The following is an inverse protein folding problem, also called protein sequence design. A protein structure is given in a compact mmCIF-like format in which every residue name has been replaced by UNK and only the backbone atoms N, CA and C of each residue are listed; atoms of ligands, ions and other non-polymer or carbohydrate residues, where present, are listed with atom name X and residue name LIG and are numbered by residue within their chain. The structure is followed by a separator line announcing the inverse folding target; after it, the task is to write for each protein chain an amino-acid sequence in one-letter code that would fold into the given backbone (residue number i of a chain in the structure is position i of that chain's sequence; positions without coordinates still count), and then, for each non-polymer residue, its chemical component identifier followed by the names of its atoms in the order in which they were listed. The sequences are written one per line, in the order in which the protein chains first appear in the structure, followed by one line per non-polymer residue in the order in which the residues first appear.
data_IF_642484425423
#
_entry.id   IF_642484425423
#
_cell.length_a   1.000
_cell.length_b   1.000
_cell.length_c   1.000
_cell.angle_alpha   90.00
_cell.angle_beta   90.00
_cell.angle_gamma   90.00
#
_symmetry.space_group_name_H-M   'P 1'
#
loop_
_entity.id
_entity.type
_entity.pdbx_description
1 polymer ?
#
# COMPACT_ATOMS: atom_id res chain seq x y z
N UNK A 1 3.49 12.47 10.57
CA UNK A 1 1.94 12.52 10.00
C UNK A 1 1.48 13.35 9.68
N UNK A 2 1.74 14.66 11.10
CA UNK A 2 1.21 15.81 10.87
C UNK A 2 1.97 16.60 9.91
N UNK A 3 2.97 16.71 10.28
CA UNK A 3 4.06 17.15 9.08
C UNK A 3 4.08 17.12 7.47
N UNK A 4 3.37 15.66 7.58
CA UNK A 4 3.53 15.39 5.80
C UNK A 4 2.27 15.48 5.34
N UNK A 5 0.87 15.47 6.39
CA UNK A 5 -0.46 15.49 5.73
C UNK A 5 -0.22 17.03 5.93
N UNK A 6 -0.11 18.11 6.40
CA UNK A 6 0.38 19.61 6.22
C UNK A 6 1.19 20.29 4.69
N UNK A 7 2.03 19.19 4.70
CA UNK A 7 3.10 19.86 3.57
C UNK A 7 1.78 19.53 2.08
N UNK A 8 1.34 17.98 2.13
CA UNK A 8 0.44 17.32 1.64
C UNK A 8 -0.73 18.36 1.18
N UNK A 9 -1.72 18.73 1.68
CA UNK A 9 -2.57 19.73 1.80
C UNK A 9 -2.06 20.96 0.68
N UNK A 10 -0.42 21.94 0.96
CA UNK A 10 -0.26 22.57 0.81
C UNK A 10 0.36 22.54 -0.49
N UNK A 11 0.16 21.09 -0.72
CA UNK A 11 1.04 20.80 -1.89
C UNK A 11 -0.17 20.94 -3.15
N UNK A 12 -1.31 20.02 -2.92
CA UNK A 12 -2.32 19.92 -3.60
C UNK A 12 -3.34 21.21 -3.56
N UNK A 13 -3.04 22.47 -2.88
CA UNK A 13 -3.46 23.68 -3.08
C UNK A 13 -2.90 24.66 -3.93
N UNK A 14 -1.49 24.73 -3.37
CA UNK A 14 -0.47 25.67 -3.80
C UNK A 14 0.03 25.93 -4.53
N UNK A 15 0.36 24.57 -4.98
CA UNK A 15 0.99 24.36 -6.51
C UNK A 15 0.74 23.62 -7.42
N UNK A 16 -0.50 23.14 -7.08
CA UNK A 16 -1.43 22.85 -8.32
C UNK A 16 -2.53 24.10 -8.65
N UNK A 17 -2.47 25.37 -8.09
CA UNK A 17 -2.91 26.75 -8.62
C UNK A 17 -1.63 27.84 -9.03
N UNK A 18 -0.81 27.15 -8.87
CA UNK A 18 0.09 27.65 -10.03
C UNK A 18 -0.06 27.16 -11.44
N UNK A 19 -0.04 25.64 -11.09
CA UNK A 19 0.16 24.77 -12.38
C UNK A 19 -0.98 25.35 -13.06
N UNK A 20 -2.50 25.43 -12.68
CA UNK A 20 -3.38 25.19 -13.23
C UNK A 20 -3.75 26.62 -13.88
N UNK A 21 -3.25 28.28 -12.94
CA UNK A 21 -3.50 29.37 -13.25
C UNK A 21 -1.86 30.49 -13.55
N UNK A 22 -0.85 30.19 -13.25
CA UNK A 22 0.05 30.75 -13.74
C UNK A 22 0.77 29.65 -14.96
N UNK A 23 1.66 28.21 -14.92
CA UNK A 23 1.53 27.81 -15.95
C UNK A 23 2.91 26.54 -15.19
N UNK A 24 2.53 24.84 -16.19
CA UNK A 24 3.31 24.23 -15.72
C UNK A 24 4.45 24.40 -15.53
N UNK A 25 5.50 24.72 -16.41
CA UNK A 25 6.84 25.85 -16.10
C UNK A 25 7.40 25.93 -14.76
N UNK A 26 6.36 27.05 -14.29
CA UNK A 26 6.84 27.18 -12.44
C UNK A 26 6.24 26.15 -11.56
N UNK A 27 5.00 25.39 -12.30
CA UNK A 27 5.04 24.55 -10.56
C UNK A 27 6.01 23.14 -10.96
N UNK A 28 6.39 22.71 -11.65
CA UNK A 28 7.22 21.86 -11.65
C UNK A 28 8.78 22.59 -11.58
N UNK A 29 8.89 23.61 -11.71
CA UNK A 29 10.25 24.42 -11.21
C UNK A 29 10.43 24.50 -9.85
N UNK A 30 9.47 24.72 -9.35
CA UNK A 30 9.39 25.29 -7.54
C UNK A 30 9.64 23.63 -7.00
N UNK A 31 9.03 22.45 -7.50
CA UNK A 31 9.20 21.30 -6.86
C UNK A 31 10.63 20.78 -7.30
N UNK A 32 10.63 21.49 -8.31
CA UNK A 32 12.47 20.79 -8.83
C UNK A 32 13.70 21.24 -7.71
N UNK A 33 13.43 22.87 -7.65
CA UNK A 33 14.06 23.44 -6.79
C UNK A 33 14.03 22.82 -5.21
N UNK A 34 12.67 22.03 -4.48
CA UNK A 34 12.63 21.88 -3.40
C UNK A 34 13.13 20.53 -3.26
N UNK A 35 13.19 19.74 -4.39
CA UNK A 35 14.38 18.43 -4.16
C UNK A 35 15.43 18.85 -4.45
N UNK A 36 16.27 19.48 -5.24
CA UNK A 36 17.48 20.22 -5.09
C UNK A 36 17.67 20.29 -3.65
N UNK A 37 17.28 21.21 -3.00
CA UNK A 37 17.41 21.67 -2.05
C UNK A 37 17.46 20.76 -0.79
N UNK A 38 16.33 19.88 -0.65
CA UNK A 38 16.43 18.29 -0.34
C UNK A 38 17.51 17.81 -0.41
N UNK A 39 17.94 17.67 -1.47
CA UNK A 39 19.28 16.65 -2.07
C UNK A 39 20.36 17.16 -1.13
N UNK A 40 20.50 18.46 -1.29
CA UNK A 40 21.82 19.31 -0.79
C UNK A 40 21.83 18.89 0.47
N UNK A 41 20.49 19.17 1.80
CA UNK A 41 20.36 19.21 2.97
C UNK A 41 20.94 17.54 3.03
N UNK A 42 20.71 16.35 2.31
CA UNK A 42 21.22 15.24 3.01
C UNK A 42 21.85 14.78 2.63
N UNK A 43 23.06 15.21 1.42
CA UNK A 43 24.46 15.14 1.40
C UNK A 43 25.30 15.47 2.03
N UNK A 44 24.91 16.76 2.41
CA UNK A 44 25.70 17.78 3.86
C UNK A 44 25.23 17.24 4.81
N UNK A 45 24.14 16.21 5.46
CA UNK A 45 24.28 15.28 6.49
C UNK A 45 24.91 14.24 6.63
N UNK A 46 25.88 13.91 5.36
CA UNK A 46 26.37 12.50 5.13
C UNK A 46 27.26 11.92 6.26
N UNK A 47 27.98 13.19 6.82
CA UNK A 47 28.67 13.13 7.94
C UNK A 47 28.21 12.84 9.64
N UNK A 48 27.37 12.69 9.33
CA UNK A 48 26.24 12.73 10.79
C UNK A 48 25.83 10.95 10.76
N UNK A 49 25.71 10.27 9.44
CA UNK A 49 24.90 8.92 8.86
C UNK A 49 25.93 7.47 9.89
N UNK A 50 25.54 6.66 10.40
CA UNK A 50 25.41 5.63 10.84
C UNK A 50 25.10 4.86 10.04
N UNK A 51 26.54 4.13 9.25
CA UNK A 51 26.56 3.11 8.10
C UNK A 51 26.33 1.58 8.85
N UNK A 52 24.86 1.32 8.75
CA UNK A 52 24.76 0.15 9.02
C UNK A 52 24.93 -1.28 8.08
N UNK A 53 25.74 -2.23 8.75
CA UNK A 53 26.03 -3.35 7.47
C UNK A 53 24.54 -3.63 6.44
N UNK A 54 24.78 -3.79 5.51
CA UNK A 54 23.76 -4.59 4.30
C UNK A 54 23.50 -5.90 5.08
N UNK A 55 22.76 -6.16 6.01
CA UNK A 55 21.79 -7.51 5.95
C UNK A 55 20.91 -7.87 4.89
N UNK A 56 21.64 -9.00 4.50
CA UNK A 56 21.16 -9.50 2.52
C UNK A 56 19.97 -9.66 2.42
N UNK A 57 19.53 -9.86 1.27
CA UNK A 57 18.00 -9.69 0.70
C UNK A 57 17.34 -10.32 0.91
N UNK A 58 15.85 -10.22 1.97
CA UNK A 58 15.46 -11.09 2.59
C UNK A 58 14.45 -11.93 1.51
N UNK A 59 13.90 -11.69 0.38
CA UNK A 59 13.79 -11.99 -0.62
C UNK A 59 14.37 -13.26 -1.53
N UNK A 60 15.56 -12.96 -1.15
CA UNK A 60 16.39 -14.31 -1.66
C UNK A 60 16.61 -15.47 -0.65
N UNK A 61 16.45 -14.85 0.49
CA UNK A 61 15.84 -15.95 1.55
C UNK A 61 14.69 -16.76 0.99
N UNK A 62 13.60 -15.73 0.76
CA UNK A 62 12.26 -16.75 0.26
C UNK A 62 12.28 -17.53 -0.86
N UNK A 63 13.19 -17.08 -1.68
CA UNK A 63 13.51 -17.59 -3.40
C UNK A 63 14.19 -18.81 -2.86
N UNK A 64 15.57 -18.74 -2.27
CA UNK A 64 16.09 -20.23 -1.74
C UNK A 64 15.57 -21.44 -0.57
N UNK A 65 14.02 -20.93 -0.10
CA UNK A 65 13.31 -22.06 0.36
C UNK A 65 12.15 -22.70 -0.59
N UNK A 66 11.86 -21.82 -1.78
CA UNK A 66 11.07 -22.33 -2.67
C UNK A 66 12.05 -23.01 -3.41
N UNK A 67 13.10 -22.97 -3.87
CA UNK A 67 14.76 -23.70 -4.45
C UNK A 67 14.86 -25.06 -4.01
N UNK A 68 14.73 -25.20 -2.33
CA UNK A 68 15.17 -25.79 -1.76
C UNK A 68 13.90 -27.02 -1.59
N UNK A 69 12.69 -26.52 -1.49
CA UNK A 69 11.56 -27.19 -1.79
C UNK A 69 11.67 -27.98 -2.70
N UNK A 70 11.46 -27.56 -3.91
CA UNK A 70 11.91 -28.47 -5.18
C UNK A 70 12.79 -29.84 -5.12
N UNK A 71 13.79 -29.05 -4.66
CA UNK A 71 15.05 -30.36 -5.00
C UNK A 71 14.35 -31.17 -3.76
N UNK A 72 13.93 -30.54 -2.57
CA UNK A 72 13.93 -31.83 -1.52
C UNK A 72 12.33 -32.30 -1.84
N UNK A 73 11.45 -32.39 -2.72
CA UNK A 73 10.31 -32.94 -2.92
C UNK A 73 10.14 -34.18 -2.82
N UNK A 74 11.06 -35.37 -2.74
CA UNK A 74 10.47 -36.67 -2.80
C UNK A 74 10.91 -36.75 -0.97
N UNK A 75 11.44 -35.85 -1.01
CA UNK A 75 11.50 -36.64 1.33
C UNK A 75 10.53 -36.27 2.00
N UNK A 76 10.43 -37.45 2.90
CA UNK A 76 9.43 -37.33 3.84
C UNK A 76 9.29 -36.61 5.12
N UNK A 77 8.77 -35.73 5.43
CA UNK A 77 8.54 -34.42 6.54
C UNK A 77 8.47 -35.49 7.74
N UNK A 78 9.80 -34.70 8.91
CA UNK A 78 9.48 -35.44 9.92
C UNK A 78 8.61 -35.19 10.84
N UNK A 79 7.96 -35.46 11.81
CA UNK A 79 7.69 -35.12 12.93
C UNK A 79 8.54 -34.99 14.19
N UNK A 80 10.07 -35.09 13.88
CA UNK A 80 10.93 -34.70 15.05
C UNK A 80 11.34 -33.09 14.72
N UNK A 81 11.18 -32.80 15.81
CA UNK A 81 11.51 -30.77 15.72
C UNK A 81 13.31 -31.07 15.30
N UNK A 82 14.23 -31.66 16.17
CA UNK A 82 15.74 -31.73 15.50
C UNK A 82 16.21 -31.69 14.46
N UNK A 83 15.64 -32.70 13.26
CA UNK A 83 16.05 -32.92 12.29
C UNK A 83 15.48 -31.61 11.47
N UNK A 84 15.23 -30.44 12.18
CA UNK A 84 15.83 -29.50 11.24
C UNK A 84 16.35 -28.33 11.08
N UNK A 85 16.64 -27.81 10.58
CA UNK A 85 18.06 -26.63 10.69
C UNK A 85 17.51 -25.67 10.94
N UNK A 86 18.02 -24.75 12.31
CA UNK A 86 17.82 -23.65 12.80
C UNK A 86 18.97 -22.71 12.87
N UNK A 87 18.86 -21.61 12.70
CA UNK A 87 19.21 -20.31 12.85
C UNK A 87 19.96 -20.72 14.15
N UNK A 88 21.62 -20.95 14.54
CA UNK A 88 21.84 -20.98 15.68
C UNK A 88 22.49 -19.71 16.42
N UNK A 89 22.08 -19.15 16.90
CA UNK A 89 22.24 -17.68 17.51
C UNK A 89 23.62 -18.52 18.51
N UNK A 90 24.63 -18.07 18.61
CA UNK A 90 26.18 -18.31 19.27
C UNK A 90 25.72 -17.42 20.07
N UNK A 91 24.85 -17.13 21.20
CA UNK A 91 24.74 -16.36 22.21
C UNK A 91 24.93 -17.33 23.33
N UNK A 92 26.04 -17.10 24.03
CA UNK A 92 26.63 -18.02 24.96
C UNK A 92 26.65 -16.70 26.23
N UNK A 93 25.06 -16.68 26.77
CA UNK A 93 24.68 -16.11 27.85
C UNK A 93 23.90 -16.60 28.68
N UNK A 94 23.72 -17.69 29.69
CA UNK A 94 22.89 -17.83 30.18
C UNK A 94 21.73 -18.93 29.95
N UNK A 95 22.14 -20.24 29.83
CA UNK A 95 21.57 -21.66 30.42
C UNK A 95 20.01 -21.87 29.94
N UNK A 96 19.21 -20.92 29.00
CA UNK A 96 17.75 -20.93 28.52
C UNK A 96 18.31 -21.44 27.29
N UNK A 97 17.55 -22.49 26.68
CA UNK A 97 17.51 -22.43 25.46
C UNK A 97 16.01 -21.87 25.10
N UNK A 98 15.59 -20.79 24.79
CA UNK A 98 14.65 -20.43 24.22
C UNK A 98 14.39 -21.09 23.08
N UNK A 99 12.73 -21.63 23.34
CA UNK A 99 12.28 -23.16 22.59
C UNK A 99 12.56 -22.69 21.25
N UNK A 100 13.43 -23.34 20.17
CA UNK A 100 13.04 -23.56 19.07
C UNK A 100 11.95 -23.62 18.53
N UNK A 101 11.04 -22.83 17.87
CA UNK A 101 9.54 -22.86 17.24
C UNK A 101 9.48 -24.48 16.88
N UNK A 102 8.48 -25.07 17.38
CA UNK A 102 8.41 -26.53 16.58
C UNK A 102 7.26 -25.95 15.12
N UNK A 103 7.85 -26.85 14.07
CA UNK A 103 7.11 -26.72 12.54
C UNK A 103 5.78 -26.50 12.85
N UNK A 104 5.37 -25.69 11.82
CA UNK A 104 3.72 -25.28 12.14
C UNK A 104 2.97 -26.38 10.72
N UNK A 105 2.19 -26.98 11.77
CA UNK A 105 1.76 -27.96 11.21
C UNK A 105 0.72 -27.51 9.29
N UNK A 106 0.64 -26.17 9.08
CA UNK A 106 0.09 -25.97 7.83
C UNK A 106 1.42 -25.52 6.87
N UNK A 107 1.25 -25.99 5.43
CA UNK A 107 1.92 -25.92 4.63
C UNK A 107 3.13 -26.80 4.95
N UNK A 108 2.92 -27.92 5.29
CA UNK A 108 4.26 -29.15 5.38
C UNK A 108 5.13 -29.34 5.10
N UNK A 109 4.59 -29.24 3.30
CA UNK A 109 5.45 -29.90 2.49
C UNK A 109 6.53 -28.61 2.64
N UNK A 110 6.39 -27.30 2.68
CA UNK A 110 7.41 -26.54 2.99
C UNK A 110 9.13 -26.61 3.90
N UNK A 111 8.42 -27.62 5.09
CA UNK A 111 9.47 -27.40 6.20
C UNK A 111 10.66 -28.89 4.90
N UNK A 112 10.42 -29.25 4.12
CA UNK A 112 11.30 -30.08 3.53
C UNK A 112 12.52 -29.27 3.24
N UNK A 113 12.70 -27.82 2.77
CA UNK A 113 13.48 -26.95 2.45
C UNK A 113 14.22 -26.31 4.00
N UNK A 114 13.74 -26.86 5.42
CA UNK A 114 14.76 -27.05 6.46
C UNK A 114 15.07 -28.44 6.85
N UNK A 115 14.80 -29.49 6.37
CA UNK A 115 15.14 -30.81 6.88
C UNK A 115 16.68 -31.39 6.55
N UNK A 116 17.32 -31.73 7.63
CA UNK A 116 18.64 -32.03 7.54
C UNK A 116 18.95 -33.09 6.71
N UNK A 117 19.68 -33.17 5.33
CA UNK A 117 20.18 -34.28 4.78
C UNK A 117 21.71 -34.64 5.32
N UNK A 118 22.10 -36.07 4.61
CA UNK A 118 23.57 -36.46 5.03
C UNK A 118 24.44 -35.03 4.26
N UNK A 119 25.49 -34.69 4.68
CA UNK A 119 26.12 -33.70 3.53
C UNK A 119 25.88 -32.03 3.47
N UNK A 120 24.34 -32.01 4.17
CA UNK A 120 23.81 -30.35 3.75
C UNK A 120 24.72 -29.75 5.26
N UNK A 121 25.10 -29.95 5.73
CA UNK A 121 25.71 -29.59 7.05
C UNK A 121 27.23 -29.83 7.34
N UNK A 122 28.17 -28.43 7.07
CA UNK A 122 29.60 -28.55 7.25
C UNK A 122 30.14 -29.19 8.82
N UNK A 123 31.02 -29.93 9.00
CA UNK A 123 31.25 -30.41 10.42
C UNK A 123 31.49 -29.44 11.48
N UNK A 124 31.68 -27.81 11.07
CA UNK A 124 31.59 -26.64 11.98
C UNK A 124 30.30 -26.00 12.21
N UNK A 125 29.22 -27.00 11.81
CA UNK A 125 27.62 -26.93 12.37
C UNK A 125 26.84 -25.71 11.46
N UNK A 126 27.87 -25.39 10.50
CA UNK A 126 27.29 -24.74 9.51
C UNK A 126 26.57 -24.66 8.05
N UNK A 127 25.63 -24.19 7.20
CA UNK A 127 25.33 -24.79 6.03
C UNK A 127 26.25 -24.64 5.12
N UNK A 128 25.98 -25.71 4.27
CA UNK A 128 27.30 -26.15 3.42
C UNK A 128 26.47 -25.60 2.31
N UNK A 129 25.15 -25.12 1.93
CA UNK A 129 24.36 -24.73 0.54
C UNK A 129 23.50 -23.98 0.87
N UNK A 130 23.10 -22.99 0.97
CA UNK A 130 21.98 -22.54 1.55
C UNK A 130 20.71 -22.36 0.47
N UNK A 131 21.21 -22.90 -0.93
CA UNK A 131 19.95 -23.42 -1.94
C UNK A 131 19.38 -24.80 -1.64
N UNK A 132 20.38 -25.37 -1.00
CA UNK A 132 20.02 -26.87 -0.54
C UNK A 132 19.19 -27.37 0.64
N UNK A 133 19.63 -26.29 1.34
CA UNK A 133 19.35 -26.10 3.13
C UNK A 133 18.79 -24.90 3.81
N UNK A 134 17.81 -24.86 4.02
CA UNK A 134 17.10 -23.78 4.59
C UNK A 134 17.09 -23.14 6.15
N UNK A 135 17.23 -22.21 6.44
CA UNK A 135 16.52 -22.40 8.18
C UNK A 135 15.22 -22.15 8.15
N UNK A 136 14.77 -23.25 9.33
CA UNK A 136 13.17 -23.35 9.43
C UNK A 136 12.46 -21.84 9.52
N UNK A 137 13.00 -20.60 10.04
CA UNK A 137 12.91 -19.24 10.22
C UNK A 137 12.67 -18.92 8.90
N UNK A 138 13.13 -18.75 7.95
CA UNK A 138 13.00 -18.38 6.08
C UNK A 138 11.43 -19.66 5.80
N UNK A 139 11.29 -20.88 6.03
CA UNK A 139 10.16 -21.73 5.63
C UNK A 139 8.91 -21.10 6.71
N UNK A 140 9.08 -20.74 7.97
CA UNK A 140 8.09 -20.10 8.37
C UNK A 140 7.35 -18.71 8.38
N UNK A 141 8.54 -17.59 7.97
CA UNK A 141 8.38 -16.54 7.10
C UNK A 141 7.78 -16.66 6.22
N UNK A 142 8.32 -17.24 4.81
CA UNK A 142 7.35 -17.76 3.24
C UNK A 142 5.93 -18.95 3.79
N UNK A 143 5.67 -19.76 4.77
CA UNK A 143 4.25 -19.94 4.98
C UNK A 143 3.47 -18.60 6.16
N UNK A 144 4.08 -18.10 6.60
CA UNK A 144 3.10 -16.73 6.87
C UNK A 144 2.94 -15.67 5.65
N UNK A 145 3.89 -15.76 4.72
CA UNK A 145 3.94 -14.66 3.66
C UNK A 145 2.64 -15.37 2.42
N UNK A 146 2.26 -16.67 2.26
CA UNK A 146 1.72 -17.33 1.66
C UNK A 146 0.04 -17.32 1.87
N UNK A 147 -0.01 -17.24 3.54
CA UNK A 147 -1.06 -17.46 4.23
C UNK A 147 -1.96 -16.05 4.05
N UNK A 148 -0.75 -14.85 3.75
CA UNK A 148 -1.06 -13.72 3.72
C UNK A 148 -1.61 -12.82 3.01
N UNK A 149 -0.83 -13.68 1.70
CA UNK A 149 -1.40 -13.87 0.28
C UNK A 149 -2.93 -13.08 0.00
N UNK A 150 -3.60 -13.77 0.25
CA UNK A 150 -5.35 -13.51 0.12
C UNK A 150 -5.61 -12.36 0.22
N UNK A 151 -5.04 -12.06 1.70
CA UNK A 151 -5.65 -10.77 2.31
C UNK A 151 -5.41 -9.66 1.67
N UNK A 152 -3.94 -9.84 1.19
CA UNK A 152 -3.25 -8.75 0.68
C UNK A 152 -4.19 -8.78 -0.74
N UNK A 153 -4.48 -9.65 -1.65
CA UNK A 153 -4.99 -9.39 -2.75
C UNK A 153 -6.41 -8.66 -2.57
N UNK A 154 -7.15 -9.45 -1.92
CA UNK A 154 -8.65 -9.02 -1.41
C UNK A 154 -8.31 -6.97 -0.82
N UNK A 155 -6.91 -6.50 -0.38
CA UNK A 155 -6.87 -5.32 -0.30
C UNK A 155 -6.53 -4.47 -1.88
N UNK A 156 -5.89 -5.07 -3.37
CA UNK A 156 -5.43 -5.07 -4.27
C UNK A 156 -6.97 -4.29 -4.93
N UNK A 157 -7.67 -5.32 -5.10
CA UNK A 157 -9.01 -5.83 -5.03
C UNK A 157 -9.84 -4.41 -5.35
N UNK A 158 -9.94 -4.02 -4.36
CA UNK A 158 -10.62 -2.88 -3.61
C UNK A 158 -9.61 -1.59 -3.95
N UNK A 159 -8.66 -1.33 -3.60
CA UNK A 159 -7.67 -0.18 -3.90
C UNK A 159 -8.21 0.03 -5.46
N UNK A 160 -7.96 -0.62 -6.98
CA UNK A 160 -7.75 -0.19 -7.65
C UNK A 160 -9.47 0.33 -8.17
N UNK A 161 -10.21 0.17 -7.96
CA UNK A 161 -11.69 0.97 -8.20
C UNK A 161 -11.96 2.30 -7.43
N UNK A 162 -11.03 2.42 -6.05
CA UNK A 162 -11.01 3.52 -5.63
C UNK A 162 -9.73 4.60 -5.90
N UNK A 163 -8.70 3.99 -6.50
CA UNK A 163 -7.70 5.08 -7.04
C UNK A 163 -8.79 5.63 -8.50
N UNK A 164 -9.44 4.33 -9.33
CA UNK A 164 -9.96 5.14 -10.21
C UNK A 164 -10.99 6.38 -10.14
N UNK A 165 -11.91 5.62 -8.94
CA UNK A 165 -12.51 6.81 -8.68
C UNK A 165 -11.67 8.26 -8.46
N UNK A 166 -10.58 8.57 -7.74
CA UNK A 166 -9.48 9.40 -7.34
C UNK A 166 -9.26 9.97 -8.77
N UNK A 167 -8.81 9.52 -9.79
CA UNK A 167 -8.53 9.83 -10.75
C UNK A 167 -9.27 10.13 -12.19
N UNK A 168 -10.76 9.73 -11.80
CA UNK A 168 -11.78 9.94 -12.45
C UNK A 168 -12.46 11.40 -11.93
N UNK A 169 -11.93 11.53 -10.77
CA UNK A 169 -12.67 12.99 -10.00
C UNK A 169 -12.23 13.95 -10.93
N UNK A 170 -11.11 14.04 -11.29
CA UNK A 170 -10.46 15.17 -12.35
C UNK A 170 -11.30 15.57 -13.78
N UNK A 171 -11.46 14.51 -14.14
CA UNK A 171 -12.65 14.46 -15.79
C UNK A 171 -13.76 15.18 -14.81
N UNK A 172 -14.22 14.56 -14.45
CA UNK A 172 -15.70 14.99 -13.69
C UNK A 172 -15.74 15.95 -13.59
N UNK A 173 -14.75 16.87 -12.70
CA UNK A 173 -14.85 18.10 -12.17
C UNK A 173 -14.49 19.17 -13.19
N UNK A 174 -14.03 18.61 -14.29
CA UNK A 174 -13.91 19.29 -15.80
C UNK A 174 -15.21 20.18 -16.22
N UNK A 175 -16.53 18.98 -16.43
CA UNK A 175 -17.60 19.15 -16.67
C UNK A 175 -18.41 19.83 -16.26
N UNK A 176 -17.97 20.23 -14.24
CA UNK A 176 -19.05 20.41 -13.55
C UNK A 176 -19.54 21.70 -13.38
N UNK A 177 -19.47 22.17 -12.92
CA UNK A 177 -19.88 23.98 -12.31
C UNK A 177 -18.81 23.95 -10.94
N UNK A 178 -17.70 24.85 -11.21
CA UNK A 178 -17.17 25.47 -10.38
C UNK A 178 -16.85 26.21 -9.97
N UNK A 179 -17.88 27.39 -9.58
CA UNK A 179 -18.19 28.52 -9.23
C UNK A 179 -18.02 28.38 -7.83
N UNK A 180 -17.80 29.35 -7.27
CA UNK A 180 -17.69 29.43 -5.96
C UNK A 180 -18.25 31.18 -5.90
N UNK A 181 -19.40 31.45 -5.78
CA UNK A 181 -19.72 32.48 -5.58
C UNK A 181 -19.18 33.80 -7.03
N UNK A 182 -19.00 34.91 -7.64
CA UNK A 182 -19.10 35.22 -8.82
C UNK A 182 -17.41 35.50 -9.25
N UNK A 183 -16.52 35.04 -8.29
CA UNK A 183 -15.07 35.51 -8.70
C UNK A 183 -14.20 34.46 -8.35
N UNK A 184 -14.31 33.36 -7.83
CA UNK A 184 -13.68 32.08 -7.83
C UNK A 184 -14.27 30.86 -8.70
N UNK A 185 -13.03 29.90 -9.02
CA UNK A 185 -12.86 29.03 -10.23
C UNK A 185 -12.26 28.25 -9.28
N UNK A 186 -13.04 27.21 -8.59
CA UNK A 186 -12.02 26.04 -8.12
C UNK A 186 -11.25 25.33 -9.25
N UNK A 187 -9.90 25.77 -8.99
CA UNK A 187 -8.83 24.63 -10.08
C UNK A 187 -9.03 22.92 -10.07
N UNK A 188 -9.36 22.32 -11.07
CA UNK A 188 -9.69 21.38 -10.78
C UNK A 188 -9.20 19.66 -10.04
N UNK A 189 -7.78 19.93 -10.27
CA UNK A 189 -7.23 19.22 -9.36
C UNK A 189 -7.02 18.96 -8.39
N UNK A 190 -7.65 20.43 -7.59
CA UNK A 190 -7.49 20.60 -6.32
C UNK A 190 -8.54 19.88 -5.30
N UNK A 191 -9.80 19.57 -6.19
CA UNK A 191 -10.43 18.73 -5.10
C UNK A 191 -10.02 17.25 -4.62
N UNK A 192 -9.19 16.85 -4.91
CA UNK A 192 -8.11 15.94 -4.02
C UNK A 192 -8.17 16.25 -2.51
N UNK A 193 -7.86 17.24 -2.21
CA UNK A 193 -7.86 18.16 -1.05
C UNK A 193 -9.32 17.66 -0.04
N UNK A 194 -10.21 17.65 -0.15
CA UNK A 194 -11.08 17.33 0.56
C UNK A 194 -11.06 15.71 1.39
N UNK A 195 -10.07 14.60 0.09
CA UNK A 195 -9.72 13.54 0.47
C UNK A 195 -8.32 13.79 1.73
N UNK A 196 -7.70 14.65 1.14
CA UNK A 196 -6.84 14.43 2.46
C UNK A 196 -7.05 15.55 3.58
N UNK A 197 -7.96 16.13 3.59
CA UNK A 197 -8.43 16.38 4.93
C UNK A 197 -8.97 15.62 5.55
N UNK A 198 -10.13 14.93 4.88
CA UNK A 198 -10.51 13.64 6.00
C UNK A 198 -9.91 13.04 6.03
N UNK A 199 -8.97 12.68 5.48
CA UNK A 199 -7.78 11.98 5.88
C UNK A 199 -6.98 11.83 7.19
N UNK A 200 -6.85 13.57 7.25
CA UNK A 200 -6.04 13.65 8.59
C UNK A 200 -7.17 14.03 9.50
N UNK A 201 -8.27 14.51 9.54
CA UNK A 201 -8.90 14.79 10.18
C UNK A 201 -9.41 13.36 10.92
N UNK A 202 -9.41 12.06 9.75
CA UNK A 202 -9.96 10.35 10.63
C UNK A 202 -8.61 10.17 11.31
N UNK A 203 -7.33 10.19 10.87
CA UNK A 203 -6.51 9.77 11.97
C UNK A 203 -6.83 10.59 13.39
N UNK A 204 -6.27 11.73 13.02
CA UNK A 204 -6.72 12.23 14.69
C UNK A 204 -7.71 11.86 15.26
N UNK A 205 -9.64 11.68 14.76
CA UNK A 205 -10.39 11.04 15.53
C UNK A 205 -9.98 9.84 15.45
N UNK A 206 -9.64 8.81 15.29
CA UNK A 206 -9.33 7.79 15.56
C UNK A 206 -8.46 7.62 16.83
N UNK A 207 -7.03 7.92 16.89
CA UNK A 207 -6.17 7.96 17.54
C UNK A 207 -6.50 8.44 18.84
N UNK A 208 -7.23 9.87 19.31
CA UNK A 208 -7.91 10.65 19.78
C UNK A 208 -9.07 10.40 20.84
N UNK A 209 -10.14 9.95 20.19
CA UNK A 209 -11.29 9.61 20.72
C UNK A 209 -12.09 8.12 20.26
N UNK A 210 -11.78 7.51 18.77
CA UNK A 210 -12.25 5.84 18.71
C UNK A 210 -11.60 4.74 19.56
N UNK A 211 -10.01 4.57 19.59
CA UNK A 211 -9.33 3.98 19.66
C UNK A 211 -9.14 4.17 21.45
N UNK A 212 -9.36 5.14 22.16
CA UNK A 212 -9.06 5.43 24.20
C UNK A 212 -10.46 5.07 24.09
N UNK A 213 -11.81 5.48 23.59
CA UNK A 213 -13.27 4.68 23.78
C UNK A 213 -13.30 3.38 23.36
N UNK A 214 -13.15 3.03 22.43
CA UNK A 214 -12.41 1.78 22.10
C UNK A 214 -11.99 0.39 23.83
N UNK A 215 -10.98 0.80 23.46
CA UNK A 215 -10.26 0.21 25.30
C UNK A 215 -10.82 0.40 26.13
N UNK A 216 -11.35 1.47 26.32
CA UNK A 216 -12.18 1.57 27.84
C UNK A 216 -13.41 0.51 27.97
N UNK A 217 -14.21 0.71 26.54
CA UNK A 217 -14.92 -0.49 26.52
C UNK A 217 -14.84 -1.76 26.51
N UNK A 218 -13.81 -2.42 25.89
CA UNK A 218 -13.54 -3.50 25.19
C UNK A 218 -12.41 -4.37 26.09
N UNK A 219 -11.51 -3.22 26.81
CA UNK A 219 -10.17 -3.82 27.30
C UNK A 219 -8.95 -4.17 26.58
N UNK A 220 -9.41 -3.80 25.48
CA UNK A 220 -8.24 -4.52 24.15
C UNK A 220 -8.69 -3.37 23.23
N UNK A 221 -7.35 -2.73 22.33
CA UNK A 221 -7.51 -2.36 21.17
C UNK A 221 -7.65 -2.94 19.94
N UNK A 222 -8.40 -2.38 19.21
CA UNK A 222 -9.29 -2.91 18.09
C UNK A 222 -8.47 -3.97 17.05
N UNK A 223 -8.62 -5.19 16.20
CA UNK A 223 -7.70 -5.74 15.88
C UNK A 223 -7.31 -5.51 14.53
N UNK A 224 -6.39 -5.81 13.97
CA UNK A 224 -6.16 -4.90 12.77
C UNK A 224 -6.89 -5.02 11.86
N UNK A 225 -6.98 -6.56 11.54
CA UNK A 225 -7.90 -6.94 10.31
C UNK A 225 -9.20 -6.07 10.57
N UNK A 226 -9.48 -5.85 11.61
CA UNK A 226 -11.18 -5.24 11.81
C UNK A 226 -11.22 -3.57 11.00
N UNK A 227 -9.75 -3.05 11.74
CA UNK A 227 -9.72 -1.77 11.42
C UNK A 227 -9.81 -1.69 9.82
N UNK A 228 -8.77 -2.62 8.81
CA UNK A 228 -8.84 -2.89 7.79
C UNK A 228 -9.89 -3.18 7.24
N UNK A 229 -11.25 -3.98 7.53
CA UNK A 229 -12.33 -4.18 7.19
C UNK A 229 -13.26 -2.92 7.68
N UNK A 230 -13.27 -2.55 8.17
CA UNK A 230 -13.87 -1.06 8.63
C UNK A 230 -13.67 0.00 6.93
N UNK A 231 -12.52 0.35 7.31
CA UNK A 231 -11.92 0.75 5.58
C UNK A 231 -12.13 0.36 4.57
N UNK A 232 -12.20 -0.61 4.17
CA UNK A 232 -12.96 -1.18 2.59
C UNK A 232 -14.55 -1.11 2.83
N UNK A 233 -15.21 -1.26 4.09
CA UNK A 233 -16.49 -1.30 3.85
C UNK A 233 -17.26 0.55 3.79
N UNK A 234 -16.28 1.39 4.38
CA UNK A 234 -16.37 2.99 3.95
C UNK A 234 -15.81 3.23 2.88
N UNK A 235 -15.33 2.58 2.02
CA UNK A 235 -14.79 2.96 0.76
C UNK A 235 -15.81 1.89 -0.37
N UNK A 236 -16.16 0.59 -0.09
CA UNK A 236 -17.88 0.63 -0.83
C UNK A 236 -18.68 1.33 -0.94
N UNK A 237 -18.73 1.89 0.27
CA UNK A 237 -20.22 3.17 0.39
C UNK A 237 -19.53 3.95 -0.38
N UNK A 238 -17.96 4.75 -0.47
CA UNK A 238 -17.88 5.63 -1.41
C UNK A 238 -18.18 5.90 -2.94
N UNK A 239 -17.84 4.65 -3.16
CA UNK A 239 -18.03 4.13 -4.64
C UNK A 239 -19.51 3.92 -4.85
N UNK A 240 -20.54 3.76 -4.01
CA UNK A 240 -21.65 3.12 -4.39
C UNK A 240 -22.62 5.06 -4.50
N UNK A 241 -21.88 5.91 -3.47
CA UNK A 241 -22.09 7.08 -3.50
C UNK A 241 -21.54 8.14 -4.58
N UNK A 242 -20.10 7.64 -5.20
CA UNK A 242 -19.52 8.12 -6.48
C UNK A 242 -20.97 7.74 -7.93
N UNK A 243 -21.18 6.09 -8.20
CA UNK A 243 -21.90 5.82 -8.82
C UNK A 243 -23.48 6.69 -8.81
N UNK A 244 -24.36 7.22 -7.93
CA UNK A 244 -25.32 7.86 -7.60
C UNK A 244 -24.97 8.98 -8.65
N UNK A 245 -24.11 9.99 -7.73
CA UNK A 245 -23.43 11.11 -8.58
C UNK A 245 -23.40 11.14 -9.95
N UNK A 246 -22.79 10.04 -10.33
CA UNK A 246 -22.23 10.22 -11.88
C UNK A 246 -23.74 9.96 -12.60
N UNK A 247 -24.45 8.91 -12.25
CA UNK A 247 -25.62 8.65 -12.71
C UNK A 247 -26.56 10.29 -13.04
N UNK A 248 -26.85 10.87 -11.57
CA UNK A 248 -27.16 12.25 -11.98
C UNK A 248 -26.70 13.22 -12.80
N UNK A 249 -25.42 13.39 -12.84
CA UNK A 249 -24.77 13.93 -13.55
C UNK A 249 -24.87 13.75 -15.11
N UNK A 250 -24.80 12.17 -15.71
CA UNK A 250 -25.18 11.76 -16.68
C UNK A 250 -26.86 12.40 -17.27
N UNK A 251 -27.88 12.04 -16.14
CA UNK A 251 -29.18 12.74 -16.76
C UNK A 251 -29.08 14.24 -16.71
N UNK A 252 -28.49 14.85 -15.96
CA UNK A 252 -28.34 16.45 -16.08
C UNK A 252 -27.65 16.85 -17.84
N UNK A 253 -26.82 15.82 -18.04
CA UNK A 253 -25.72 16.17 -19.16
C UNK A 253 -26.70 15.77 -20.28
N UNK A 254 -27.69 14.94 -20.62
CA UNK A 254 -28.98 14.23 -21.71
C UNK A 254 -29.30 15.88 -21.96
N UNK A 255 -30.03 16.22 -21.05
CA UNK A 255 -30.88 17.42 -21.37
C UNK A 255 -29.75 19.07 -21.86
N UNK A 256 -28.89 18.69 -22.06
CA UNK A 256 -27.63 19.90 -22.23
C UNK A 256 -27.35 19.97 -23.92
N UNK A 257 -27.11 21.11 -24.59
CA UNK A 257 -26.13 20.97 -25.60
C UNK A 257 -24.88 20.29 -25.23
N UNK A 258 -24.57 19.77 -26.20
CA UNK A 258 -22.60 18.70 -26.28
C UNK A 258 -21.80 19.92 -25.94
N UNK A 259 -20.96 19.27 -25.37
CA UNK A 259 -19.89 20.66 -24.97
C UNK A 259 -20.42 21.77 -24.01
N UNK A 260 -21.25 21.46 -23.70
CA UNK A 260 -21.75 22.13 -22.28
C UNK A 260 -21.12 21.46 -20.62
N UNK A 261 -21.45 23.12 -19.68
CA UNK A 261 -21.01 22.18 -18.41
C UNK A 261 -22.16 21.85 -17.60
N UNK A 262 -21.90 21.31 -17.23
CA UNK A 262 -23.34 20.27 -16.23
C UNK A 262 -23.62 21.36 -15.08
N UNK A 263 -24.91 21.91 -15.55
CA UNK A 263 -25.16 22.78 -14.58
C UNK A 263 -25.68 21.85 -12.62
N UNK A 264 -24.57 21.27 -12.55
CA UNK A 264 -24.09 20.36 -11.06
C UNK A 264 -22.87 20.99 -10.64
N UNK A 265 -22.90 21.52 -9.46
CA UNK A 265 -21.92 22.04 -8.39
C UNK A 265 -20.95 20.70 -8.25
N UNK A 266 -19.38 21.20 -8.61
CA UNK A 266 -18.80 20.07 -8.50
C UNK A 266 -18.59 19.94 -6.89
N UNK A 267 -19.10 20.28 -6.11
CA UNK A 267 -19.52 20.32 -4.31
C UNK A 267 -20.02 18.63 -4.37
N UNK A 268 -20.31 17.93 -5.30
CA UNK A 268 -20.98 16.84 -5.03
C UNK A 268 -20.25 15.93 -5.45
N UNK A 269 -18.74 16.06 -5.75
CA UNK A 269 -17.60 15.25 -5.53
C UNK A 269 -17.10 14.97 -4.17
N UNK A 270 -17.20 15.85 -3.18
CA UNK A 270 -17.15 15.94 -1.96
C UNK A 270 -17.41 14.35 -1.27
N UNK A 271 -18.78 14.34 -1.02
CA UNK A 271 -18.83 13.08 -0.17
C UNK A 271 -17.68 11.89 -0.37
N UNK A 272 -17.85 11.28 -1.56
CA UNK A 272 -17.29 10.31 -2.10
C UNK A 272 -15.62 10.00 -1.62
N UNK A 273 -15.01 11.71 -2.23
CA UNK A 273 -13.59 11.74 -1.96
C UNK A 273 -13.25 11.90 -0.13
N UNK A 274 -14.68 12.36 0.71
CA UNK A 274 -14.08 12.53 2.02
C UNK A 274 -14.68 11.52 2.57
N UNK A 275 -15.33 10.15 1.98
CA UNK A 275 -15.59 9.13 2.35
C UNK A 275 -14.12 7.84 2.00
N UNK A 276 -13.67 8.09 1.07
CA UNK A 276 -12.12 7.57 0.54
C UNK A 276 -11.56 8.24 1.91
N UNK A 277 -11.14 9.38 1.93
CA UNK A 277 -9.98 9.80 2.87
C UNK A 277 -10.23 9.27 4.45
N UNK A 278 -11.92 9.03 4.65
CA UNK A 278 -12.00 8.52 6.04
C UNK A 278 -11.72 7.42 6.06
N UNK A 279 -12.19 6.25 5.13
CA UNK A 279 -12.14 4.92 5.00
C UNK A 279 -9.87 4.85 5.28
N UNK A 280 -9.40 5.68 4.52
CA UNK A 280 -7.87 5.63 4.40
C UNK A 280 -7.28 5.60 5.61
N UNK A 281 -7.90 6.60 6.54
CA UNK A 281 -7.54 6.70 8.00
C UNK A 281 -7.65 5.25 8.60
N UNK A 282 -8.78 3.80 8.80
CA UNK A 282 -8.66 2.68 9.15
C UNK A 282 -7.49 2.10 8.43
N UNK A 283 -7.52 2.32 7.34
CA UNK A 283 -7.00 1.14 6.05
C UNK A 283 -5.54 1.33 6.60
N UNK A 284 -4.75 1.94 6.30
CA UNK A 284 -3.67 2.82 6.10
C UNK A 284 -2.85 2.56 7.62
N UNK A 285 -3.32 2.56 8.94
CA UNK A 285 -3.03 2.21 10.02
C UNK A 285 -2.94 0.67 10.72
N UNK A 286 -4.36 0.11 9.95
CA UNK A 286 -4.54 -1.22 10.09
C UNK A 286 -3.32 -2.25 9.41
N UNK A 287 -3.13 -1.38 8.37
CA UNK A 287 -1.94 -2.57 7.77
C UNK A 287 -0.70 -2.80 8.38
N UNK A 288 -0.42 -1.31 8.35
CA UNK A 288 1.03 -1.29 9.49
C UNK A 288 0.64 -2.11 11.02
N UNK A 289 -0.35 -1.84 11.45
CA UNK A 289 -0.41 -2.77 12.50
C UNK A 289 0.01 -3.92 12.50
N UNK A 290 -0.96 -4.53 11.01
CA UNK A 290 -1.25 -6.01 10.70
C UNK A 290 0.69 -6.47 10.68
N UNK A 291 1.58 -5.89 9.52
CA UNK A 291 2.72 -6.34 9.44
C UNK A 291 3.29 -6.51 10.82
N UNK A 292 3.30 -5.32 11.37
CA UNK A 292 4.10 -5.20 12.41
C UNK A 292 3.72 -6.26 13.22
N UNK A 293 2.80 -6.92 13.53
CA UNK A 293 2.24 -8.06 14.65
C UNK A 293 2.98 -9.17 14.14
N UNK A 294 2.88 -9.78 12.77
CA UNK A 294 3.33 -10.62 12.22
C UNK A 294 4.62 -10.57 12.28
N UNK A 295 5.51 -9.54 12.05
CA UNK A 295 7.09 -9.51 12.75
C UNK A 295 7.59 -9.36 14.04
N UNK A 296 6.28 -8.90 14.50
CA UNK A 296 6.75 -9.27 16.54
C UNK A 296 6.44 -10.31 17.10
N UNK A 297 5.29 -10.92 16.57
CA UNK A 297 4.46 -12.08 17.62
C UNK A 297 5.59 -13.47 17.52
N UNK A 298 6.12 -13.52 16.40
CA UNK A 298 6.88 -14.34 16.16
C UNK A 298 8.83 -14.74 16.27
N UNK A 299 9.21 -12.92 15.71
CA UNK A 299 10.36 -12.80 15.99
C UNK A 299 11.14 -11.62 16.72
N UNK A 300 12.16 -11.58 18.02
CA UNK A 300 12.51 -10.18 18.35
C UNK A 300 13.72 -10.13 17.39
N UNK A 301 13.18 -9.53 15.76
CA UNK A 301 14.67 -8.54 15.19
C UNK A 301 14.24 -7.89 14.70
N UNK A 302 14.39 -6.14 15.36
CA UNK A 302 13.93 -5.06 14.90
C UNK A 302 13.89 -4.71 13.43
N UNK A 303 14.67 -5.51 12.66
CA UNK A 303 15.24 -4.87 11.11
C UNK A 303 14.80 -5.80 10.12
N UNK A 304 14.04 -6.77 10.37
CA UNK A 304 13.04 -7.16 9.19
C UNK A 304 12.48 -6.26 8.98
N UNK A 305 11.55 -5.54 9.37
CA UNK A 305 10.74 -4.43 9.41
C UNK A 305 10.40 -3.92 8.10
N UNK A 306 11.59 -3.50 7.48
CA UNK A 306 12.06 -2.71 6.48
C UNK A 306 12.05 -3.23 5.05
N UNK A 307 12.00 -4.43 4.25
CA UNK A 307 11.84 -5.33 3.44
C UNK A 307 10.29 -5.76 3.11
N UNK A 308 9.53 -6.22 4.04
CA UNK A 308 8.39 -6.75 3.72
C UNK A 308 7.40 -6.03 3.84
N UNK A 309 7.65 -4.74 4.63
CA UNK A 309 6.67 -3.33 4.84
C UNK A 309 7.17 -2.26 3.90
N UNK A 310 8.53 -2.55 3.25
CA UNK A 310 8.34 -1.70 2.07
C UNK A 310 8.02 -1.63 1.11
N UNK A 311 8.15 -3.35 0.55
CA UNK A 311 7.32 -3.96 -0.46
C UNK A 311 6.28 -3.34 -0.73
N UNK A 312 5.28 -3.92 0.44
CA UNK A 312 4.08 -3.43 0.39
C UNK A 312 3.16 -2.60 0.57
N UNK A 313 4.32 -1.48 1.14
CA UNK A 313 4.30 0.28 1.19
C UNK A 313 4.55 0.66 0.05
N UNK A 314 5.30 -0.06 -1.29
CA UNK A 314 5.39 -0.36 -2.77
C UNK A 314 4.85 -1.01 -3.65
N UNK A 315 4.33 -2.03 -3.56
CA UNK A 315 3.31 -2.46 -4.04
C UNK A 315 1.36 -2.17 -4.03
N UNK A 316 1.39 -1.61 -2.39
CA UNK A 316 0.02 -0.74 -2.25
C UNK A 316 0.49 0.54 -2.36
N UNK A 317 1.70 1.04 -2.35
CA UNK A 317 1.80 2.44 -3.08
C UNK A 317 0.32 2.24 -4.32
N UNK A 318 -0.54 3.38 -3.67
CA UNK A 318 -1.29 4.09 -4.86
C UNK A 318 -0.67 4.36 -6.24
N UNK A 319 0.34 4.76 -6.27
CA UNK A 319 1.23 5.37 -7.64
C UNK A 319 1.35 4.03 -8.49
N UNK A 320 1.53 2.61 -8.23
CA UNK A 320 1.42 1.25 -8.69
C UNK A 320 -0.01 0.97 -9.93
N UNK A 321 -1.01 1.42 -8.91
CA UNK A 321 -2.23 1.17 -9.55
C UNK A 321 -2.68 2.53 -10.08
N UNK A 322 -2.33 3.96 -9.75
CA UNK A 322 -2.60 4.83 -10.20
C UNK A 322 -1.96 4.41 -11.97
N UNK A 323 -0.49 4.14 -12.39
CA UNK A 323 -0.24 3.90 -13.40
C UNK A 323 -0.46 3.21 -14.37
N UNK A 324 -1.42 1.82 -13.86
CA UNK A 324 -2.31 0.52 -13.98
C UNK A 324 -3.21 1.02 -14.84
N UNK A 325 -4.36 2.09 -13.80
CA UNK A 325 -5.35 2.39 -14.41
C UNK A 325 -5.09 3.76 -15.71
N UNK A 326 -4.33 4.36 -15.39
CA UNK A 326 -3.44 5.50 -16.76
C UNK A 326 -3.48 4.68 -17.63
N UNK A 327 -2.83 3.43 -17.80
CA UNK A 327 -2.17 2.03 -19.00
C UNK A 327 -3.83 2.25 -19.32
N UNK A 328 -4.77 1.37 -18.55
CA UNK A 328 -6.11 0.77 -18.74
C UNK A 328 -6.95 1.85 -19.49
N UNK A 329 -6.89 3.32 -18.90
CA UNK A 329 -7.83 4.36 -19.91
C UNK A 329 -7.24 4.72 -20.82
N UNK A 330 -5.44 4.72 -21.01
CA UNK A 330 -5.16 5.07 -22.36
C UNK A 330 -5.30 3.96 -23.26
N UNK A 331 -5.78 2.51 -23.13
CA UNK A 331 -6.00 1.61 -23.94
C UNK A 331 -7.58 2.09 -24.71
N UNK A 332 -8.28 2.43 -23.84
CA UNK A 332 -9.79 2.42 -23.90
C UNK A 332 -10.24 3.91 -24.93
N UNK A 333 -9.23 4.70 -24.35
CA UNK A 333 -9.19 5.92 -24.91
C UNK A 333 -8.78 5.62 -26.37
N UNK A 334 -7.69 5.30 -26.99
CA UNK A 334 -7.48 4.46 -28.21
C UNK A 334 -7.89 3.55 -28.82
N UNK A 335 -8.89 2.91 -27.90
CA UNK A 335 -10.19 2.12 -28.60
C UNK A 335 -11.33 2.87 -29.20
N UNK A 336 -11.66 3.88 -28.84
CA UNK A 336 -12.80 5.02 -28.66
C UNK A 336 -12.35 5.66 -30.02
N UNK A 337 -10.75 6.11 -30.04
CA UNK A 337 -11.02 6.87 -31.72
C UNK A 337 -9.86 5.84 -32.79
N UNK A 338 -9.99 4.66 -32.44
CA UNK A 338 -9.95 3.32 -33.61
C UNK A 338 -11.57 3.03 -34.19
N UNK A 339 -12.36 3.07 -33.32
CA UNK A 339 -13.76 3.22 -33.94
C UNK A 339 -14.52 4.38 -34.40
N UNK A 340 -14.08 5.63 -34.48
CA UNK A 340 -14.50 6.86 -34.85
C UNK A 340 -13.78 6.99 -36.05
N UNK A 341 -12.59 6.44 -36.56
CA UNK A 341 -11.89 6.83 -37.66
C UNK A 341 -12.02 5.77 -38.72
N UNK A 342 -13.20 5.15 -38.60
CA UNK A 342 -13.63 4.11 -39.82
C UNK A 342 -14.82 4.68 -40.57
N UNK A 343 -15.60 5.17 -39.86
CA UNK A 343 -16.71 5.70 -39.81
C UNK A 343 -16.74 7.14 -40.24
N UNK A 344 -15.67 8.18 -40.13
CA UNK A 344 -15.58 8.92 -41.63
C UNK A 344 -15.34 8.70 -42.88
N UNK A 345 -14.94 7.73 -42.76
CA UNK A 345 -14.60 7.40 -44.54
C UNK A 345 -15.93 6.64 -45.11
N UNK A 346 -16.90 6.75 -44.55
CA UNK A 346 -18.09 6.16 -45.47
C UNK A 346 -19.25 7.24 -45.24
N UNK A 347 -19.01 8.64 -45.67
CA UNK A 347 -20.79 9.41 -46.29
C UNK A 347 -19.79 10.58 -46.83
#
# INVERSE_FOLDING_TARGET
MFTLYTSSAISTTAIVYVEDNVSWGWGFGISAAANVVGLVVFVLGSRFYRRLQPKGSPFLGLVRVVVAVFRKRNLVVSNRSEDYYYYQRREVIGGRMEIAATPTSSLQFLNRAALKVEGDIKPDGSNANPWKLCTLQQVEDLKNLIKLFPLWSTGVFLFTPVAVLVSLATPQALTMDRQIGNHFKIPVSSMIIFMIVSTSLSVIFLDRFLYPMWQKITGRFPPPLQQIGVGHVIWVISLAIAAIVEQNRLKMAHNITPNSVVPMSVFWLVPQLALVGFGEGFHFPGYIALYYQIDTYKYSTRIKCKGISGCIEKYGDSDGVYEYCDSVLHEHRSSGDGAKGNEVAAE
#
